data_IF_198109422549
#
_entry.id   IF_198109422549
#
_cell.length_a   1.000
_cell.length_b   1.000
_cell.length_c   1.000
_cell.angle_alpha   90.00
_cell.angle_beta   90.00
_cell.angle_gamma   90.00
#
_symmetry.space_group_name_H-M   'P 1'
#
loop_
_entity.id
_entity.type
_entity.pdbx_description
1 polymer ?
#
# COMPACT_ATOMS: atom_id res chain seq x y z
N UNK A 1 -68.26 -40.69 -15.38
CA UNK A 1 -67.38 -39.91 -15.95
C UNK A 1 -66.49 -38.95 -14.79
N UNK A 2 -65.47 -39.20 -14.98
CA UNK A 2 -64.46 -39.04 -13.84
C UNK A 2 -64.01 -36.90 -14.47
N UNK A 3 -63.84 -36.42 -13.37
CA UNK A 3 -64.10 -34.77 -13.49
C UNK A 3 -62.44 -34.57 -13.63
N UNK A 4 -61.62 -34.20 -14.62
CA UNK A 4 -60.40 -33.76 -14.67
C UNK A 4 -60.11 -32.87 -13.47
N UNK A 5 -59.29 -33.37 -12.63
CA UNK A 5 -58.62 -32.26 -11.14
C UNK A 5 -58.49 -30.83 -11.92
N UNK A 6 -58.55 -29.71 -11.45
CA UNK A 6 -58.12 -28.68 -11.71
C UNK A 6 -56.40 -28.49 -11.54
N UNK A 7 -55.77 -28.24 -12.92
CA UNK A 7 -54.33 -28.08 -12.74
C UNK A 7 -54.48 -26.82 -11.53
N UNK A 8 -53.88 -27.00 -10.44
CA UNK A 8 -53.09 -25.89 -9.53
C UNK A 8 -51.87 -26.19 -9.98
N UNK A 9 -51.72 -24.36 -10.95
CA UNK A 9 -49.86 -23.88 -10.94
C UNK A 9 -49.60 -23.85 -9.70
N UNK A 10 -48.02 -24.59 -9.50
CA UNK A 10 -47.73 -24.65 -8.50
C UNK A 10 -47.13 -22.93 -8.29
N UNK A 11 -46.90 -22.54 -7.02
CA UNK A 11 -46.94 -21.18 -6.68
C UNK A 11 -45.01 -21.00 -7.59
N UNK A 12 -44.91 -19.53 -8.57
CA UNK A 12 -43.97 -19.23 -9.01
C UNK A 12 -42.79 -18.82 -8.55
N UNK A 13 -42.35 -20.42 -7.65
CA UNK A 13 -40.98 -20.19 -6.60
C UNK A 13 -39.52 -20.06 -7.15
N UNK A 14 -39.72 -20.58 -8.19
CA UNK A 14 -38.45 -20.66 -9.28
C UNK A 14 -37.77 -19.11 -9.63
N UNK A 15 -38.81 -18.13 -9.71
CA UNK A 15 -37.91 -16.93 -9.69
C UNK A 15 -37.45 -15.62 -8.44
N UNK A 16 -38.11 -16.15 -7.56
CA UNK A 16 -37.79 -15.81 -6.09
C UNK A 16 -36.54 -15.72 -5.29
N UNK A 17 -35.86 -17.16 -5.78
CA UNK A 17 -34.81 -17.19 -5.41
C UNK A 17 -33.74 -16.95 -6.31
N UNK A 18 -33.54 -16.81 -7.45
CA UNK A 18 -32.99 -15.72 -8.17
C UNK A 18 -32.74 -14.39 -8.25
N UNK A 19 -34.03 -14.00 -7.99
CA UNK A 19 -34.01 -12.31 -7.74
C UNK A 19 -33.56 -12.30 -5.56
N UNK A 20 -33.90 -13.32 -5.08
CA UNK A 20 -33.28 -13.47 -3.35
C UNK A 20 -31.99 -13.52 -3.93
N UNK A 21 -30.80 -13.91 -4.58
CA UNK A 21 -29.67 -13.89 -4.32
C UNK A 21 -28.64 -12.78 -5.06
N UNK A 22 -29.63 -11.92 -6.27
CA UNK A 22 -29.09 -10.34 -6.35
C UNK A 22 -29.39 -9.80 -5.62
N UNK A 23 -30.60 -9.60 -4.24
CA UNK A 23 -31.03 -8.67 -3.51
C UNK A 23 -29.97 -8.73 -2.26
N UNK A 24 -29.40 -9.79 -2.18
CA UNK A 24 -28.43 -9.97 -0.96
C UNK A 24 -27.31 -8.88 -0.98
N UNK A 25 -28.05 -7.99 0.51
CA UNK A 25 -27.05 -6.49 0.49
C UNK A 25 -25.40 -7.78 0.49
N UNK A 26 -24.34 -7.42 -0.02
CA UNK A 26 -23.13 -7.97 -0.10
C UNK A 26 -22.85 -7.86 1.35
N UNK A 27 -22.84 -9.52 2.29
CA UNK A 27 -21.95 -8.85 3.76
C UNK A 27 -21.20 -7.85 4.12
N UNK A 28 -21.47 -6.60 4.48
CA UNK A 28 -20.39 -5.62 4.63
C UNK A 28 -19.39 -6.30 5.65
N UNK A 29 -18.47 -5.90 4.60
CA UNK A 29 -16.81 -7.03 4.57
C UNK A 29 -16.27 -6.27 6.22
N UNK A 30 -16.06 -7.13 7.01
CA UNK A 30 -15.70 -7.11 8.60
C UNK A 30 -14.84 -5.81 8.67
N UNK A 31 -14.92 -4.74 8.98
CA UNK A 31 -13.98 -3.58 9.18
C UNK A 31 -12.80 -4.39 10.08
N UNK A 32 -12.32 -4.63 9.62
CA UNK A 32 -10.87 -5.10 10.19
C UNK A 32 -9.89 -3.87 9.63
N UNK A 33 -10.68 -2.20 10.52
CA UNK A 33 -10.12 -1.27 10.19
C UNK A 33 -8.53 -0.84 11.38
N UNK A 34 -7.34 -0.75 10.48
CA UNK A 34 -5.76 -0.51 11.27
C UNK A 34 -5.65 -1.61 12.39
N UNK A 35 -6.52 -2.47 11.99
CA UNK A 35 -6.14 -3.89 13.97
C UNK A 35 -6.03 -4.92 13.10
N UNK A 36 -6.17 -5.14 12.19
CA UNK A 36 -5.86 -6.18 11.02
C UNK A 36 -4.11 -6.62 10.87
N UNK A 37 -3.62 -7.43 11.03
CA UNK A 37 -2.17 -7.54 10.70
C UNK A 37 -1.65 -6.74 9.53
N UNK A 38 -2.54 -6.59 8.75
CA UNK A 38 -2.02 -5.97 7.05
C UNK A 38 -1.63 -4.36 7.61
N UNK A 39 -3.61 -4.37 8.13
CA UNK A 39 -3.17 -2.72 8.22
C UNK A 39 -2.47 -2.09 9.23
N UNK A 40 -1.89 -2.36 10.17
CA UNK A 40 -1.10 -1.98 11.36
C UNK A 40 0.67 -2.00 10.29
N UNK A 41 0.89 -3.49 9.74
CA UNK A 41 1.95 -3.27 9.00
C UNK A 41 2.24 -1.68 7.76
N UNK A 42 0.89 -1.76 7.09
CA UNK A 42 0.85 -0.90 6.16
C UNK A 42 1.48 0.58 6.33
N UNK A 43 0.48 1.00 7.77
CA UNK A 43 1.24 2.12 8.75
C UNK A 43 2.29 2.54 9.06
N UNK A 44 2.87 1.25 9.77
CA UNK A 44 4.14 1.32 10.23
C UNK A 44 5.22 1.57 8.95
N UNK A 45 5.27 0.52 8.39
CA UNK A 45 5.73 0.64 6.84
C UNK A 45 5.76 2.03 6.33
N UNK A 46 5.10 2.60 5.95
CA UNK A 46 4.38 3.63 5.25
C UNK A 46 5.03 4.91 6.41
N UNK A 47 4.92 4.62 7.20
CA UNK A 47 5.63 6.05 8.21
C UNK A 47 7.17 5.68 8.09
N UNK A 48 7.76 4.74 8.75
CA UNK A 48 9.27 4.36 8.54
C UNK A 48 9.83 4.92 6.99
N UNK A 49 9.17 4.60 6.04
CA UNK A 49 9.39 4.72 4.30
C UNK A 49 9.21 6.60 4.46
N UNK A 50 8.30 7.35 5.09
CA UNK A 50 8.13 8.59 4.96
C UNK A 50 8.95 9.04 5.99
N UNK A 51 9.46 9.04 6.66
CA UNK A 51 10.56 9.49 7.90
C UNK A 51 11.86 8.94 7.07
N UNK A 52 12.24 7.68 6.51
CA UNK A 52 13.65 7.22 6.05
C UNK A 52 13.73 8.63 5.07
N UNK A 53 13.26 9.24 4.39
CA UNK A 53 13.54 10.16 3.43
C UNK A 53 14.35 11.68 3.56
N UNK A 54 14.05 11.82 5.38
CA UNK A 54 14.69 12.70 5.86
C UNK A 54 16.04 11.81 6.82
N UNK A 55 16.47 11.02 6.75
CA UNK A 55 18.04 10.06 6.72
C UNK A 55 18.92 10.33 5.80
N UNK A 56 20.21 10.13 6.34
CA UNK A 56 21.37 10.11 6.12
C UNK A 56 21.50 9.12 4.49
N UNK A 57 21.20 9.43 3.56
CA UNK A 57 21.43 8.62 2.51
C UNK A 57 22.44 8.32 1.78
N UNK A 58 23.64 9.57 1.96
CA UNK A 58 25.05 9.44 1.43
C UNK A 58 25.44 9.70 2.54
N UNK A 59 27.12 9.57 2.74
CA UNK A 59 28.14 10.29 4.18
C UNK A 59 29.25 9.95 3.21
N UNK A 60 29.84 10.99 3.63
CA UNK A 60 31.36 11.32 3.21
C UNK A 60 32.29 12.07 3.95
N UNK A 61 33.52 12.13 3.61
CA UNK A 61 34.27 12.63 4.89
C UNK A 61 34.85 13.71 3.77
N UNK A 62 34.74 15.09 4.19
CA UNK A 62 35.35 16.33 4.04
C UNK A 62 36.32 17.08 4.92
N UNK A 63 37.53 16.98 4.76
CA UNK A 63 38.39 17.79 5.57
C UNK A 63 38.16 17.54 6.96
N UNK A 64 37.97 16.32 7.62
CA UNK A 64 38.01 15.46 8.34
C UNK A 64 37.46 15.48 9.24
N UNK A 65 35.66 15.99 8.69
CA UNK A 65 34.55 16.28 9.38
C UNK A 65 33.81 15.23 8.34
N UNK A 66 33.13 14.38 9.33
CA UNK A 66 32.02 13.52 8.72
C UNK A 66 30.22 14.23 8.56
N UNK A 67 30.43 14.23 6.85
CA UNK A 67 28.84 14.95 7.02
C UNK A 67 28.15 14.08 5.77
N UNK A 68 26.53 13.78 6.26
CA UNK A 68 25.93 13.24 5.80
C UNK A 68 24.83 13.81 5.01
N UNK A 69 24.54 13.50 3.88
CA UNK A 69 23.02 14.20 2.58
C UNK A 69 21.93 13.32 3.39
N UNK A 70 21.00 14.07 3.33
CA UNK A 70 19.75 13.21 3.58
C UNK A 70 18.80 13.17 2.58
N UNK A 71 18.12 12.21 2.51
CA UNK A 71 17.41 11.96 1.22
C UNK A 71 16.22 12.73 0.51
N UNK A 72 15.85 13.46 1.41
CA UNK A 72 15.15 14.94 0.59
C UNK A 72 16.16 15.53 -0.41
N UNK A 73 17.89 16.01 0.02
CA UNK A 73 18.26 17.00 -0.92
C UNK A 73 18.77 15.98 -1.87
N UNK A 74 18.38 14.82 -2.00
CA UNK A 74 19.48 14.40 -3.28
C UNK A 74 18.61 13.99 -4.54
N UNK A 75 18.35 15.22 -4.90
CA UNK A 75 17.32 15.32 -6.32
C UNK A 75 15.70 15.05 -6.34
N UNK A 76 14.78 14.30 -7.14
CA UNK A 76 13.74 14.44 -6.77
C UNK A 76 13.27 13.09 -6.74
N UNK A 77 13.94 11.82 -6.70
CA UNK A 77 13.84 10.21 -6.32
C UNK A 77 13.54 10.43 -4.47
N UNK A 78 14.56 11.55 -3.88
CA UNK A 78 14.38 11.40 -2.38
C UNK A 78 13.08 11.68 -1.98
N UNK A 79 11.98 12.94 -3.00
CA UNK A 79 11.15 13.50 -2.28
C UNK A 79 9.69 12.53 -2.96
N UNK A 80 10.43 12.31 -4.16
CA UNK A 80 8.95 10.80 -4.49
C UNK A 80 9.01 9.65 -3.44
N UNK A 81 9.96 9.20 -3.10
CA UNK A 81 10.22 8.23 -2.10
C UNK A 81 9.20 8.85 -0.47
N UNK A 82 9.44 9.87 -0.56
CA UNK A 82 8.87 10.74 0.73
C UNK A 82 7.28 10.66 0.61
N UNK A 83 6.50 11.59 -0.58
CA UNK A 83 5.41 11.33 -1.20
C UNK A 83 4.70 10.07 -1.27
N UNK A 84 5.42 8.79 -1.35
CA UNK A 84 4.84 7.67 -1.88
C UNK A 84 4.64 7.38 -0.23
N UNK A 85 5.16 7.22 0.23
CA UNK A 85 5.21 6.79 2.02
C UNK A 85 4.00 7.90 2.56
N UNK A 86 3.91 9.42 2.08
CA UNK A 86 2.52 9.58 2.66
C UNK A 86 1.50 9.16 2.07
N UNK A 87 1.58 9.11 0.78
CA UNK A 87 0.51 8.96 -0.16
C UNK A 87 -0.35 7.41 1.09
N UNK A 88 0.61 6.53 1.24
CA UNK A 88 0.68 4.86 1.93
C UNK A 88 -0.13 5.45 3.04
N UNK A 89 0.35 6.52 3.92
CA UNK A 89 0.18 6.95 5.09
C UNK A 89 -1.59 7.56 5.08
N UNK A 90 -1.45 8.61 3.73
CA UNK A 90 -3.14 9.12 3.92
C UNK A 90 -4.00 7.97 3.22
N UNK A 91 -3.76 7.05 2.65
CA UNK A 91 -4.75 5.94 2.34
C UNK A 91 -5.09 5.28 3.29
N UNK A 92 -4.48 4.62 4.45
CA UNK A 92 -4.60 4.06 5.72
C UNK A 92 -5.57 5.29 6.41
N UNK A 93 -5.10 6.94 6.58
CA UNK A 93 -5.84 7.48 6.88
C UNK A 93 -7.49 7.40 6.78
N UNK A 94 -7.51 7.97 5.12
CA UNK A 94 -8.81 7.73 4.66
C UNK A 94 -9.74 6.74 4.62
N UNK A 95 -9.04 5.35 5.25
CA UNK A 95 -9.93 4.57 5.24
C UNK A 95 -10.46 4.41 6.63
N UNK A 96 -9.85 5.00 8.00
CA UNK A 96 -9.99 5.52 9.01
C UNK A 96 -11.06 6.48 9.61
N UNK A 97 -11.21 7.28 8.46
CA UNK A 97 -12.29 8.19 8.10
C UNK A 97 -13.29 7.59 7.41
N UNK A 98 -13.36 6.29 7.23
CA UNK A 98 -14.51 5.69 6.48
C UNK A 98 -14.60 5.99 5.12
N UNK A 99 -13.65 6.84 4.38
CA UNK A 99 -13.34 6.76 2.99
C UNK A 99 -12.74 5.62 2.49
N UNK A 100 -13.66 4.71 1.36
CA UNK A 100 -13.13 3.73 0.87
C UNK A 100 -12.67 4.01 -0.64
N UNK A 101 -11.76 3.49 -1.06
CA UNK A 101 -11.58 3.13 -2.55
C UNK A 101 -12.66 3.17 -3.03
N UNK A 102 -12.91 3.47 -4.67
CA UNK A 102 -13.87 2.94 -5.48
C UNK A 102 -13.55 1.39 -5.62
N UNK A 103 -14.67 0.66 -5.87
CA UNK A 103 -14.57 -1.02 -5.27
C UNK A 103 -14.10 -1.26 -6.72
N UNK A 104 -13.50 -0.72 -7.62
CA UNK A 104 -13.00 -1.22 -9.01
C UNK A 104 -11.38 -1.25 -8.84
N UNK A 105 -10.72 -0.57 -7.67
CA UNK A 105 -9.59 -0.85 -7.38
C UNK A 105 -9.23 -1.15 -5.77
N UNK A 106 -8.28 -2.45 -5.56
CA UNK A 106 -8.16 -3.03 -4.61
C UNK A 106 -7.17 -2.02 -3.81
N UNK A 107 -7.73 -1.67 -2.69
CA UNK A 107 -6.47 -1.40 -1.55
C UNK A 107 -5.24 -1.45 -1.66
N UNK A 108 -5.02 -3.12 -1.47
CA UNK A 108 -4.10 -3.70 -1.52
C UNK A 108 -2.89 -3.70 -2.49
N UNK A 109 -3.63 -3.86 -3.79
CA UNK A 109 -2.66 -3.59 -5.14
C UNK A 109 -2.23 -2.72 -5.02
N UNK A 110 -2.77 -0.70 -4.71
CA UNK A 110 -2.33 0.17 -4.67
C UNK A 110 -1.14 0.20 -3.79
N UNK A 111 -1.12 -0.12 -2.56
CA UNK A 111 -0.34 -0.25 -1.97
C UNK A 111 0.91 -1.09 -2.48
N UNK A 112 0.90 -1.73 -2.85
CA UNK A 112 1.70 -3.11 -3.53
C UNK A 112 2.38 -2.05 -4.83
N UNK A 113 1.62 -1.33 -5.08
CA UNK A 113 2.14 -0.81 -6.33
C UNK A 113 3.33 0.35 -6.08
N UNK A 114 2.78 1.19 -4.68
CA UNK A 114 3.48 2.00 -3.86
C UNK A 114 4.39 1.82 -3.74
N UNK A 115 4.55 0.80 -2.68
CA UNK A 115 5.57 -0.21 -2.32
C UNK A 115 6.96 -0.29 -3.81
N UNK A 116 6.09 -1.42 -4.62
CA UNK A 116 7.19 -1.48 -6.15
C UNK A 116 7.42 -0.35 -6.19
N UNK A 117 6.70 1.02 -7.07
CA UNK A 117 7.71 2.41 -7.06
C UNK A 117 8.82 2.72 -6.19
N UNK A 118 8.34 2.41 -4.57
CA UNK A 118 9.49 3.12 -3.81
C UNK A 118 10.81 2.16 -3.83
N UNK A 119 10.40 1.28 -4.11
CA UNK A 119 11.75 0.06 -4.37
C UNK A 119 12.68 0.27 -5.12
N UNK A 120 12.05 0.36 -6.49
CA UNK A 120 12.38 1.12 -7.55
C UNK A 120 13.61 2.25 -7.37
N UNK A 121 12.83 3.44 -6.87
CA UNK A 121 13.88 4.75 -6.98
C UNK A 121 14.58 4.41 -5.44
N UNK A 122 14.49 3.66 -4.66
CA UNK A 122 16.00 3.48 -3.45
C UNK A 122 16.88 2.08 -4.58
N UNK A 123 16.58 1.50 -5.12
CA UNK A 123 17.65 1.28 -6.18
C UNK A 123 18.57 1.89 -6.59
N UNK A 124 17.12 2.52 -7.90
CA UNK A 124 18.22 3.07 -8.60
C UNK A 124 19.13 4.48 -7.45
N UNK A 125 18.47 4.85 -6.64
CA UNK A 125 19.74 5.58 -5.75
C UNK A 125 20.97 4.56 -5.03
N UNK A 126 20.64 3.55 -4.75
CA UNK A 126 21.13 2.83 -4.60
C UNK A 126 22.54 2.25 -5.02
N UNK A 127 22.51 2.49 -6.75
CA UNK A 127 23.20 1.69 -7.49
C UNK A 127 23.93 3.21 -8.01
N UNK A 128 22.73 4.31 -8.43
CA UNK A 128 23.34 5.23 -9.00
C UNK A 128 23.48 6.87 -8.10
N UNK A 129 24.72 6.78 -7.84
CA UNK A 129 24.83 8.10 -7.13
C UNK A 129 24.63 9.27 -7.97
N UNK A 130 24.38 10.86 -8.07
CA UNK A 130 24.67 11.80 -8.68
C UNK A 130 25.73 12.38 -8.80
N UNK A 131 26.45 13.30 -9.76
CA UNK A 131 27.34 13.34 -10.23
C UNK A 131 27.70 14.76 -9.08
N UNK A 132 26.65 15.30 -9.06
CA UNK A 132 26.82 16.36 -7.91
C UNK A 132 27.48 15.70 -6.48
N UNK A 133 27.86 14.57 -5.88
CA UNK A 133 28.37 14.12 -4.83
C UNK A 133 29.49 13.64 -5.19
N UNK A 134 30.46 13.70 -6.37
CA UNK A 134 31.79 13.54 -6.71
C UNK A 134 32.37 13.55 -5.74
N UNK A 135 33.32 12.38 -4.75
CA UNK A 135 33.89 12.46 -3.50
C UNK A 135 33.56 11.68 -2.40
N UNK A 136 32.13 11.77 -2.65
CA UNK A 136 31.52 11.37 -1.15
C UNK A 136 30.79 9.64 -1.90
N UNK A 137 31.84 8.42 -1.73
CA UNK A 137 31.12 7.31 -2.09
C UNK A 137 30.68 6.58 -1.33
N UNK A 138 30.36 6.93 0.30
CA UNK A 138 29.61 6.27 1.15
C UNK A 138 28.22 6.58 0.92
N UNK A 139 27.77 4.95 1.39
CA UNK A 139 26.59 5.06 1.30
C UNK A 139 25.63 4.93 2.43
N UNK A 140 24.90 6.38 3.27
CA UNK A 140 24.48 6.50 4.51
C UNK A 140 23.18 5.23 4.78
N UNK A 141 23.04 5.00 5.94
CA UNK A 141 21.95 4.03 6.77
C UNK A 141 20.82 4.52 6.07
N UNK A 142 20.17 5.43 5.86
CA UNK A 142 18.77 6.33 5.77
C UNK A 142 18.41 5.28 4.26
N UNK A 143 19.64 5.27 3.49
CA UNK A 143 19.05 4.44 2.17
C UNK A 143 18.36 3.11 2.18
N UNK A 144 19.32 2.39 3.36
CA UNK A 144 19.00 0.95 3.61
C UNK A 144 17.39 0.65 4.42
N UNK A 145 17.15 1.76 5.39
CA UNK A 145 16.18 1.98 5.76
C UNK A 145 14.55 2.11 4.85
N UNK A 146 14.89 3.12 3.87
CA UNK A 146 14.49 3.23 2.76
C UNK A 146 13.95 1.97 1.89
N UNK A 147 14.91 1.22 1.54
CA UNK A 147 14.80 -0.11 0.98
C UNK A 147 13.88 -0.60 2.13
N UNK A 148 14.33 -1.43 3.37
CA UNK A 148 13.62 -1.97 3.90
C UNK A 148 11.84 -1.80 4.56
N UNK A 149 11.75 -0.15 4.78
CA UNK A 149 10.77 0.13 4.46
C UNK A 149 9.72 -0.66 3.54
N UNK A 150 10.05 0.22 1.84
CA UNK A 150 9.93 0.12 0.75
C UNK A 150 9.07 -1.24 0.69
N UNK A 151 9.89 -2.58 0.78
CA UNK A 151 9.78 -3.93 0.90
C UNK A 151 8.34 -3.97 2.02
N UNK A 152 8.55 -3.68 2.96
CA UNK A 152 7.82 -3.87 4.38
C UNK A 152 6.15 -3.63 4.02
N UNK A 153 6.22 -1.87 3.12
CA UNK A 153 4.94 -1.80 2.07
C UNK A 153 4.46 -2.96 1.54
N UNK A 154 5.42 -3.40 0.51
CA UNK A 154 4.42 -4.87 -0.32
C UNK A 154 4.33 -5.77 0.72
N UNK A 155 5.31 -6.10 1.50
CA UNK A 155 4.38 -7.53 2.31
C UNK A 155 3.42 -6.52 3.31
N UNK A 156 3.00 -5.80 3.48
CA UNK A 156 2.09 -5.19 3.93
C UNK A 156 0.63 -5.29 3.19
N UNK A 157 0.84 -4.79 1.94
CA UNK A 157 -0.09 -5.01 1.27
C UNK A 157 -0.42 -6.72 0.43
N UNK A 158 0.69 -7.35 0.51
CA UNK A 158 0.37 -8.94 0.26
C UNK A 158 -0.64 -9.16 1.72
N UNK A 159 0.11 -9.16 2.74
CA UNK A 159 -0.85 -9.56 3.85
C UNK A 159 -2.39 -8.95 4.19
N UNK A 160 -2.71 -7.88 3.33
CA UNK A 160 -3.83 -7.26 3.30
C UNK A 160 -4.45 -8.02 2.06
N UNK A 161 -3.92 -7.77 1.01
CA UNK A 161 -4.57 -8.81 0.18
C UNK A 161 -5.17 -10.09 0.19
N UNK A 162 -4.55 -11.08 1.11
CA UNK A 162 -4.76 -12.44 1.61
C UNK A 162 -5.79 -12.08 2.33
N UNK A 163 -5.88 -10.53 3.14
CA UNK A 163 -7.04 -10.50 4.08
C UNK A 163 -8.42 -10.20 3.37
N UNK A 164 -8.17 -9.32 2.09
CA UNK A 164 -9.04 -9.46 1.02
C UNK A 164 -9.69 -10.40 0.38
N UNK A 165 -9.40 -11.72 0.17
CA UNK A 165 -9.94 -12.68 -0.65
C UNK A 165 -10.76 -13.63 0.33
#
# INVERSE_FOLDING_TARGET
METPEPYLEPPETDDDWLQQQQQQPRPARPLSGVWGWGGRLTWVSGLILTISAFTGWYAGRGQGVTTAVIGWHTGALGKLVFFIGLAVLAIVALREFGIELPATVPESLVVIALGSLSTIFVLIRLISIPDAFFGWRGRGIGIFISLIASLLVIAAGLLRASEEL
#
